data_IF_304746826375
#
_entry.id   IF_304746826375
#
_cell.length_a   1.000
_cell.length_b   1.000
_cell.length_c   1.000
_cell.angle_alpha   90.00
_cell.angle_beta   90.00
_cell.angle_gamma   90.00
#
_symmetry.space_group_name_H-M   'P 1'
#
loop_
_entity.id
_entity.type
_entity.pdbx_description
1 polymer ?
#
# COMPACT_ATOMS: atom_id res chain seq x y z
N UNK A 1 0.74 -11.44 52.90
CA UNK A 1 0.69 -10.20 52.22
C UNK A 1 1.55 -9.35 51.42
N UNK A 2 2.56 -8.55 52.02
CA UNK A 2 2.98 -8.11 51.16
C UNK A 2 4.04 -8.73 49.72
N UNK A 3 4.50 -9.98 50.02
CA UNK A 3 5.23 -10.66 48.89
C UNK A 3 3.75 -11.18 47.76
N UNK A 4 2.56 -11.06 48.26
CA UNK A 4 1.51 -11.58 46.83
C UNK A 4 1.19 -10.11 46.15
N UNK A 5 1.54 -9.24 46.84
CA UNK A 5 1.23 -7.76 46.36
C UNK A 5 2.49 -7.50 45.31
N UNK A 6 3.53 -7.89 45.97
CA UNK A 6 4.81 -7.91 44.97
C UNK A 6 5.26 -8.85 43.76
N UNK A 7 4.56 -9.74 43.93
CA UNK A 7 4.04 -10.77 42.70
C UNK A 7 2.78 -10.10 41.75
N UNK A 8 1.71 -10.11 42.23
CA UNK A 8 0.77 -9.25 41.59
C UNK A 8 1.05 -8.02 40.92
N UNK A 9 2.15 -6.89 41.02
CA UNK A 9 2.48 -6.19 40.29
C UNK A 9 3.34 -6.48 39.52
N UNK A 10 4.24 -7.46 39.89
CA UNK A 10 5.14 -8.35 38.48
C UNK A 10 4.71 -9.05 37.67
N UNK A 11 2.96 -9.27 37.91
CA UNK A 11 2.61 -9.91 36.84
C UNK A 11 1.66 -8.86 35.82
N UNK A 12 1.51 -7.58 36.43
CA UNK A 12 0.86 -6.70 35.63
C UNK A 12 2.06 -6.24 34.62
N UNK A 13 3.06 -6.00 35.39
CA UNK A 13 4.90 -4.92 34.03
C UNK A 13 4.82 -6.51 33.16
N UNK A 14 4.44 -7.45 33.43
CA UNK A 14 4.88 -8.33 32.03
C UNK A 14 3.67 -8.12 31.15
N UNK A 15 2.75 -8.67 31.68
CA UNK A 15 1.35 -8.47 30.46
C UNK A 15 1.04 -7.22 29.63
N UNK A 16 1.61 -6.09 30.35
CA UNK A 16 1.56 -4.53 30.07
C UNK A 16 2.89 -4.78 28.72
N UNK A 17 3.72 -5.19 28.94
CA UNK A 17 4.83 -4.73 28.04
C UNK A 17 4.47 -5.65 26.89
N UNK A 18 3.68 -7.26 26.95
CA UNK A 18 3.68 -7.75 25.63
C UNK A 18 2.50 -7.41 24.91
N UNK A 19 1.19 -6.60 25.66
CA UNK A 19 0.50 -5.52 24.77
C UNK A 19 0.91 -4.46 23.98
N UNK A 20 2.40 -4.19 24.49
CA UNK A 20 3.00 -2.75 23.71
C UNK A 20 3.68 -3.31 22.78
N UNK A 21 4.13 -4.11 22.80
CA UNK A 21 4.97 -4.79 21.24
C UNK A 21 3.96 -5.08 20.50
N UNK A 22 2.86 -5.91 20.53
CA UNK A 22 1.90 -5.89 19.79
C UNK A 22 1.29 -4.65 18.86
N UNK A 23 1.03 -3.68 19.77
CA UNK A 23 0.40 -2.40 19.47
C UNK A 23 1.14 -1.53 18.71
N UNK A 24 2.18 -1.43 18.51
CA UNK A 24 3.83 -1.27 17.87
C UNK A 24 3.92 -1.83 17.20
N UNK A 25 3.76 -3.22 16.49
CA UNK A 25 3.37 -3.69 15.50
C UNK A 25 2.28 -3.42 14.37
N UNK A 26 1.31 -3.30 14.94
CA UNK A 26 0.00 -2.93 14.51
C UNK A 26 0.14 -1.70 13.93
N UNK A 27 0.60 -0.34 14.67
CA UNK A 27 0.65 0.71 14.36
C UNK A 27 1.55 0.94 13.01
N UNK A 28 2.97 0.20 12.86
CA UNK A 28 3.65 0.39 11.78
C UNK A 28 3.32 -0.39 10.70
N UNK A 29 2.41 -1.01 10.79
CA UNK A 29 1.67 -2.04 9.56
C UNK A 29 0.33 -0.91 9.31
N UNK A 30 -0.07 -0.41 10.35
CA UNK A 30 -1.30 0.48 9.77
C UNK A 30 -0.45 2.01 9.32
N UNK A 31 0.56 2.20 9.45
CA UNK A 31 1.45 3.19 8.50
C UNK A 31 1.91 2.73 7.21
N UNK A 32 2.23 1.61 7.10
CA UNK A 32 2.86 0.94 5.86
C UNK A 32 1.73 0.97 4.89
N UNK A 33 0.31 0.26 5.33
CA UNK A 33 -0.96 0.06 4.65
C UNK A 33 -1.05 1.69 4.19
N UNK A 34 -1.36 2.84 5.24
CA UNK A 34 -1.55 3.82 4.41
C UNK A 34 -0.47 5.04 3.46
N UNK A 35 0.45 4.74 3.83
CA UNK A 35 1.62 4.66 2.35
C UNK A 35 1.12 3.86 0.98
N UNK A 36 0.83 2.69 1.61
CA UNK A 36 0.16 1.93 0.40
C UNK A 36 -0.93 2.05 -0.45
N UNK A 37 -1.58 3.21 0.42
CA UNK A 37 -3.36 3.52 0.07
C UNK A 37 -2.50 4.88 -0.80
N UNK A 38 -1.57 5.88 -0.20
CA UNK A 38 -1.03 6.87 -1.27
C UNK A 38 -0.63 6.19 -2.51
N UNK A 39 0.42 5.20 -2.92
CA UNK A 39 0.65 5.21 -3.74
C UNK A 39 -0.27 4.15 -5.23
N UNK A 40 -1.72 3.64 -4.36
CA UNK A 40 -2.22 3.78 -5.30
C UNK A 40 -3.33 4.42 -5.79
N UNK A 41 -3.57 5.57 -5.29
CA UNK A 41 -4.03 6.47 -5.50
C UNK A 41 -3.07 7.46 -6.25
N UNK A 42 -1.91 7.68 -5.99
CA UNK A 42 -1.38 8.31 -7.02
C UNK A 42 -1.04 7.26 -8.59
N UNK A 43 -0.94 6.57 -8.47
CA UNK A 43 -0.90 5.24 -9.65
C UNK A 43 -2.50 5.59 -10.62
N UNK A 44 -3.31 5.47 -9.90
CA UNK A 44 -4.70 5.95 -10.56
C UNK A 44 -4.92 6.76 -11.34
N UNK A 45 -4.13 8.03 -10.89
CA UNK A 45 -4.07 9.26 -11.73
C UNK A 45 -2.76 9.66 -12.60
N UNK A 46 -1.84 8.37 -12.38
CA UNK A 46 -0.87 8.33 -13.47
C UNK A 46 -0.60 7.27 -14.43
N UNK A 47 -1.98 6.69 -14.69
CA UNK A 47 -1.76 5.69 -15.40
C UNK A 47 -1.00 6.24 -17.03
N UNK A 48 -0.07 5.58 -17.15
CA UNK A 48 0.53 5.58 -18.90
C UNK A 48 -0.66 5.42 -19.82
N UNK A 49 -0.59 6.23 -20.78
CA UNK A 49 -1.61 6.70 -21.71
C UNK A 49 -0.39 5.89 -22.73
N UNK A 50 0.93 5.80 -23.19
CA UNK A 50 1.26 5.06 -24.42
C UNK A 50 2.18 3.84 -23.75
N UNK A 51 2.81 3.92 -22.81
CA UNK A 51 3.95 2.92 -22.36
C UNK A 51 3.26 1.76 -21.39
N UNK A 52 3.35 0.80 -21.95
CA UNK A 52 3.05 -0.51 -20.86
C UNK A 52 2.71 -0.86 -19.37
N UNK A 53 3.83 -0.07 -19.37
CA UNK A 53 4.03 -0.04 -17.72
C UNK A 53 5.10 1.00 -17.10
N UNK A 54 4.61 1.70 -15.87
CA UNK A 54 5.33 2.33 -15.00
C UNK A 54 5.90 1.87 -14.04
N UNK A 55 7.01 2.42 -13.17
CA UNK A 55 7.38 2.41 -12.07
C UNK A 55 7.71 3.32 -11.39
N UNK A 56 7.46 3.83 -10.32
CA UNK A 56 7.87 4.90 -9.25
C UNK A 56 7.85 4.76 -8.11
N UNK A 57 9.06 5.82 -7.34
CA UNK A 57 9.14 5.60 -5.82
C UNK A 57 8.53 7.03 -5.58
N UNK A 58 7.40 6.89 -4.83
CA UNK A 58 7.42 8.11 -3.49
C UNK A 58 8.26 8.13 -2.26
N UNK A 59 9.23 9.05 -2.36
CA UNK A 59 10.27 9.66 -1.32
C UNK A 59 9.57 10.56 -0.37
N UNK A 60 9.28 10.75 0.61
CA UNK A 60 8.58 12.10 1.94
C UNK A 60 9.71 11.70 2.87
N UNK A 61 10.23 12.99 3.45
CA UNK A 61 10.99 13.27 4.79
C UNK A 61 12.32 12.36 4.56
N UNK A 62 13.11 12.20 3.14
CA UNK A 62 14.20 11.37 2.80
C UNK A 62 14.11 9.86 3.31
N UNK A 63 12.51 9.44 3.18
CA UNK A 63 12.11 8.29 3.76
C UNK A 63 11.93 7.28 1.93
N UNK A 64 11.90 6.44 1.59
CA UNK A 64 11.06 5.59 0.67
C UNK A 64 9.72 4.88 1.47
N UNK A 65 8.60 5.95 1.01
CA UNK A 65 7.49 5.52 1.34
C UNK A 65 6.14 5.15 0.75
N UNK A 66 6.21 4.65 -0.65
CA UNK A 66 5.73 3.77 -1.18
C UNK A 66 6.68 3.40 -2.68
N UNK A 67 6.43 2.26 -3.12
CA UNK A 67 6.90 1.74 -4.59
C UNK A 67 5.40 1.56 -5.63
N UNK A 68 5.11 2.19 -6.25
CA UNK A 68 3.95 2.35 -7.12
C UNK A 68 4.86 1.15 -8.40
N UNK A 69 4.12 0.03 -9.21
CA UNK A 69 4.16 -0.03 -10.35
C UNK A 69 2.74 -0.11 -11.35
N UNK A 70 2.26 0.18 -12.43
CA UNK A 70 1.30 0.31 -13.24
C UNK A 70 1.70 -0.20 -14.64
N UNK A 71 0.67 -1.35 -14.72
CA UNK A 71 1.18 -2.15 -16.03
C UNK A 71 -0.41 -2.76 -16.65
N UNK A 72 -0.36 -2.08 -18.25
CA UNK A 72 -1.28 -1.88 -18.59
C UNK A 72 -1.57 -3.45 -18.57
N UNK A 73 -3.26 -4.18 -18.81
CA UNK A 73 -3.41 -5.71 -18.90
C UNK A 73 -4.72 -5.57 -19.67
N UNK A 74 -4.99 -6.42 -20.57
CA UNK A 74 -5.76 -6.40 -21.36
C UNK A 74 -7.28 -5.99 -20.82
N UNK A 75 -7.74 -5.18 -21.46
CA UNK A 75 -9.32 -4.53 -20.57
C UNK A 75 -9.08 -3.73 -19.80
N UNK A 76 -7.75 -3.31 -19.18
CA UNK A 76 -8.09 -2.46 -17.94
C UNK A 76 -6.11 -2.49 -17.10
N UNK A 77 -6.03 -2.09 -16.30
CA UNK A 77 -4.80 -1.93 -15.52
C UNK A 77 -4.71 -2.32 -14.23
N UNK A 78 -3.60 -3.13 -14.00
CA UNK A 78 -2.88 -3.45 -12.85
C UNK A 78 -1.92 -2.49 -11.50
N UNK A 79 -2.46 -1.65 -10.84
CA UNK A 79 -1.70 -1.34 -9.94
C UNK A 79 -1.37 -1.85 -8.49
N UNK A 80 -0.12 -2.06 -8.48
CA UNK A 80 0.56 -2.36 -7.29
C UNK A 80 1.17 -1.39 -6.73
N UNK A 81 1.20 -1.38 -5.13
CA UNK A 81 1.57 -0.14 -4.24
C UNK A 81 1.85 -0.99 -3.31
N UNK A 82 3.46 -1.34 -3.17
CA UNK A 82 4.13 -1.28 -1.96
C UNK A 82 4.15 -0.46 -0.70
N UNK A 83 3.85 0.09 0.26
CA UNK A 83 4.21 0.97 1.47
C UNK A 83 4.81 0.40 2.00
N UNK A 84 5.71 1.49 2.65
CA UNK A 84 7.12 1.16 3.32
C UNK A 84 6.83 2.06 4.71
N UNK A 85 6.93 1.38 6.46
CA UNK A 85 7.28 1.80 7.14
C UNK A 85 8.07 1.37 8.53
N UNK A 86 9.54 1.83 8.66
CA UNK A 86 9.86 0.94 9.65
C UNK A 86 10.85 -0.37 8.75
N UNK A 87 10.75 -1.52 8.88
CA UNK A 87 10.99 -2.76 8.93
C UNK A 87 9.71 -3.48 8.08
N UNK A 88 8.35 -2.64 8.01
CA UNK A 88 7.29 -3.42 7.37
C UNK A 88 6.77 -3.09 5.67
N UNK A 89 6.52 -3.71 5.36
CA UNK A 89 5.81 -3.30 3.99
C UNK A 89 4.58 -4.31 4.02
N UNK A 90 3.71 -3.41 3.34
CA UNK A 90 2.35 -3.62 3.19
C UNK A 90 1.95 -3.45 1.36
N UNK A 91 1.67 -4.72 0.51
CA UNK A 91 1.52 -4.53 -0.88
C UNK A 91 0.06 -4.53 -0.81
N UNK A 92 -0.99 -3.54 -1.75
CA UNK A 92 -2.34 -3.43 -2.31
C UNK A 92 -1.90 -3.37 -3.86
N UNK A 93 -2.47 -4.21 -4.28
CA UNK A 93 -2.88 -4.93 -5.80
C UNK A 93 -4.10 -4.50 -5.82
N UNK A 94 -4.24 -3.63 -7.34
CA UNK A 94 -5.89 -3.27 -7.55
C UNK A 94 -5.68 -3.40 -9.30
N UNK A 95 -6.63 -4.10 -9.34
CA UNK A 95 -7.37 -4.39 -10.68
C UNK A 95 -7.94 -3.47 -10.98
N UNK A 96 -8.30 -3.03 -12.43
CA UNK A 96 -9.38 -1.67 -12.75
C UNK A 96 -9.54 -2.19 -14.20
N UNK A 97 -10.75 -2.57 -14.80
CA UNK A 97 -11.18 -2.32 -16.04
C UNK A 97 -11.09 -1.22 -16.83
N UNK A 98 -11.01 -0.88 -17.81
CA UNK A 98 -11.16 0.45 -18.62
C UNK A 98 -12.01 1.33 -18.65
N UNK A 99 -13.69 0.18 -18.46
CA UNK A 99 -14.53 0.92 -18.26
C UNK A 99 -15.09 1.46 -17.21
N UNK A 100 -14.43 0.91 -15.81
CA UNK A 100 -14.19 1.66 -14.67
C UNK A 100 -13.64 2.84 -14.29
N UNK A 101 -12.51 2.83 -15.07
CA UNK A 101 -11.67 3.68 -14.83
C UNK A 101 -11.94 4.94 -16.02
N UNK A 102 -12.86 5.21 -17.06
CA UNK A 102 -13.49 5.66 -18.17
C UNK A 102 -14.52 6.60 -17.13
N UNK A 103 -15.48 5.77 -16.23
CA UNK A 103 -16.36 6.01 -15.39
C UNK A 103 -15.78 6.84 -14.53
N UNK A 104 -15.01 6.96 -13.99
CA UNK A 104 -14.52 7.32 -12.37
C UNK A 104 -13.59 8.37 -13.23
N UNK A 105 -13.05 8.64 -14.11
CA UNK A 105 -12.70 10.11 -14.68
C UNK A 105 -11.22 9.60 -15.06
N UNK A 106 -10.15 8.51 -14.68
CA UNK A 106 -8.51 8.39 -14.25
C UNK A 106 -8.47 8.04 -15.58
N UNK A 107 -9.50 7.93 -17.09
CA UNK A 107 -8.29 7.65 -18.27
C UNK A 107 -9.45 8.42 -19.33
N UNK A 108 -9.46 8.17 -20.73
CA UNK A 108 -10.54 8.85 -21.76
C UNK A 108 -10.57 7.21 -22.40
N UNK A 109 -11.75 7.10 -23.20
CA UNK A 109 -11.93 6.05 -24.18
C UNK A 109 -10.95 6.26 -24.98
N UNK A 110 -10.39 4.92 -25.26
CA UNK A 110 -9.15 4.83 -26.27
C UNK A 110 -7.52 4.74 -25.86
N UNK A 111 -7.58 5.24 -24.61
CA UNK A 111 -6.18 5.44 -23.74
C UNK A 111 -5.36 4.28 -23.89
N UNK A 112 -6.67 2.87 -23.64
CA UNK A 112 -6.03 1.54 -23.30
C UNK A 112 -6.02 0.95 -24.39
N UNK A 113 -6.69 1.32 -25.86
CA UNK A 113 -7.42 -0.13 -26.85
C UNK A 113 -6.05 0.10 -27.97
N UNK A 114 -4.88 0.38 -27.78
CA UNK A 114 -3.83 -0.15 -28.33
C UNK A 114 -3.00 -1.38 -27.65
N UNK A 115 -3.70 -2.23 -26.55
CA UNK A 115 -2.94 -3.41 -26.63
C UNK A 115 -3.79 -4.60 -26.50
N UNK A 116 -4.44 -4.43 -27.54
CA UNK A 116 -5.36 -5.62 -28.18
C UNK A 116 -4.31 -5.90 -29.39
N UNK A 117 -3.23 -7.35 -29.07
CA UNK A 117 -2.25 -8.00 -29.71
C UNK A 117 -1.14 -7.60 -31.05
N UNK A 118 -0.39 -7.01 -30.48
CA UNK A 118 0.73 -6.94 -31.51
C UNK A 118 2.02 -8.25 -30.71
N UNK A 119 1.14 -9.43 -30.73
CA UNK A 119 2.59 -10.40 -30.68
C UNK A 119 2.21 -11.33 -32.04
#
# INVERSE_FOLDING_TARGET
MKQFFLFFYLLILIISSEVYSQSKVDADIEAALTNARKGVFWGLMNIPVKKAKLEKSLINNDMLIAKVKIAKELNGVKIESTGYNNTNEVTIVLYRSADSLIKDGYIKKGDLEIYSDEE
#
